data_IF_152168020109
#
_entry.id   IF_152168020109
#
_cell.length_a   1.000
_cell.length_b   1.000
_cell.length_c   1.000
_cell.angle_alpha   90.00
_cell.angle_beta   90.00
_cell.angle_gamma   90.00
#
_symmetry.space_group_name_H-M   'P 1'
#
loop_
_entity.id
_entity.type
_entity.pdbx_description
1 polymer ?
#
# COMPACT_ATOMS: atom_id res chain seq x y z
N UNK A 1 22.30 -57.69 7.85
CA UNK A 1 22.03 -56.56 8.64
C UNK A 1 21.36 -55.32 8.29
N UNK A 2 20.34 -54.71 8.65
CA UNK A 2 20.18 -53.36 7.33
C UNK A 2 20.11 -52.46 8.54
N UNK A 3 21.39 -51.01 8.25
CA UNK A 3 20.87 -50.21 9.17
C UNK A 3 20.48 -49.42 9.40
N UNK A 4 20.01 -48.27 10.30
CA UNK A 4 18.68 -47.50 10.14
C UNK A 4 18.42 -46.42 9.05
N UNK A 5 17.54 -46.64 8.27
CA UNK A 5 17.42 -45.29 7.65
C UNK A 5 17.02 -44.27 8.04
N UNK A 6 17.86 -43.48 8.20
CA UNK A 6 17.97 -41.95 8.32
C UNK A 6 17.37 -41.13 7.19
N UNK A 7 15.85 -40.81 8.09
CA UNK A 7 14.27 -40.33 7.14
C UNK A 7 14.57 -38.93 6.72
N UNK A 8 15.14 -38.80 5.05
CA UNK A 8 15.49 -36.81 4.90
C UNK A 8 13.83 -36.45 5.23
N UNK A 9 13.70 -35.52 6.05
CA UNK A 9 12.79 -34.86 6.40
C UNK A 9 12.45 -34.07 4.96
N UNK A 10 11.29 -34.23 4.62
CA UNK A 10 10.27 -33.12 3.48
C UNK A 10 10.64 -32.17 4.28
N UNK A 11 11.12 -31.37 3.72
CA UNK A 11 11.22 -29.72 3.91
C UNK A 11 9.84 -29.28 3.41
N UNK A 12 9.73 -28.14 4.49
CA UNK A 12 8.73 -27.53 3.98
C UNK A 12 8.36 -26.62 2.88
N UNK A 13 7.76 -25.96 2.68
CA UNK A 13 7.18 -25.39 1.17
C UNK A 13 8.77 -24.33 1.09
N UNK A 14 9.34 -24.35 -0.14
CA UNK A 14 10.26 -23.80 -0.58
C UNK A 14 10.65 -22.34 -0.31
N UNK A 15 11.48 -21.50 0.49
CA UNK A 15 11.90 -20.32 0.57
C UNK A 15 10.93 -19.45 -0.39
N UNK A 16 10.53 -17.98 -0.53
CA UNK A 16 10.06 -17.27 -1.25
C UNK A 16 11.29 -16.52 -1.95
N UNK A 17 11.63 -16.08 -3.31
CA UNK A 17 12.35 -15.51 -3.59
C UNK A 17 11.93 -15.00 -4.44
N UNK A 18 11.92 -13.27 -4.02
CA UNK A 18 11.06 -12.36 -5.16
C UNK A 18 12.01 -11.79 -6.08
N UNK A 19 11.14 -12.06 -7.25
CA UNK A 19 11.51 -11.71 -8.73
C UNK A 19 11.58 -9.95 -8.96
N UNK A 20 12.05 -9.35 -10.13
CA UNK A 20 11.73 -8.12 -10.19
C UNK A 20 10.00 -8.15 -10.75
N UNK A 21 10.00 -9.24 -12.03
CA UNK A 21 8.68 -9.31 -12.02
C UNK A 21 7.81 -9.26 -10.63
N UNK A 22 7.70 -9.50 -9.91
CA UNK A 22 6.96 -9.89 -8.73
C UNK A 22 7.44 -8.40 -7.63
N UNK A 23 8.07 -8.04 -7.89
CA UNK A 23 8.12 -6.61 -7.25
C UNK A 23 7.60 -5.42 -8.06
N UNK A 24 7.52 -5.67 -9.21
CA UNK A 24 6.70 -4.50 -10.22
C UNK A 24 5.20 -5.13 -10.23
N UNK A 25 4.66 -5.92 -10.04
CA UNK A 25 3.16 -6.80 -9.95
C UNK A 25 2.86 -5.92 -8.43
N UNK A 26 3.30 -6.34 -7.54
CA UNK A 26 3.25 -5.77 -6.18
C UNK A 26 3.09 -4.17 -5.99
N UNK A 27 4.34 -3.45 -6.07
CA UNK A 27 4.27 -2.20 -6.50
C UNK A 27 3.07 -1.41 -7.44
N UNK A 28 2.48 -1.91 -8.47
CA UNK A 28 1.64 -1.38 -9.28
C UNK A 28 0.22 -1.85 -9.08
N UNK A 29 -0.04 -2.96 -8.12
CA UNK A 29 -0.85 -3.51 -7.75
C UNK A 29 -1.62 -2.49 -6.61
N UNK A 30 -0.53 -2.11 -5.32
CA UNK A 30 -0.45 -1.43 -4.48
C UNK A 30 -0.85 0.11 -4.62
N UNK A 31 -0.59 0.40 -6.01
CA UNK A 31 -0.82 2.02 -6.52
C UNK A 31 -1.85 1.64 -7.13
N UNK A 32 -2.80 1.19 -7.47
CA UNK A 32 -4.03 0.86 -8.14
C UNK A 32 -4.94 0.36 -6.36
N UNK A 33 -4.77 0.64 -5.40
CA UNK A 33 -5.39 -0.11 -4.00
C UNK A 33 -6.01 -0.96 -4.06
N UNK A 34 -5.06 -1.83 -4.58
CA UNK A 34 -5.56 -3.41 -4.37
C UNK A 34 -5.04 -4.33 -3.04
N UNK A 35 -6.01 -4.53 -2.65
CA UNK A 35 -6.04 -5.04 -1.02
C UNK A 35 -4.54 -6.28 -1.00
N UNK A 36 -3.80 -5.82 0.03
CA UNK A 36 -2.33 -7.10 0.36
C UNK A 36 -3.07 -8.16 0.48
N UNK A 37 -4.16 -8.57 1.09
CA UNK A 37 -4.43 -10.26 0.82
C UNK A 37 -4.55 -10.27 -0.47
N UNK A 38 -5.23 -10.04 -1.28
CA UNK A 38 -5.21 -10.01 -2.91
C UNK A 38 -4.09 -9.78 -3.65
N UNK A 39 -3.01 -9.06 -3.45
CA UNK A 39 -1.68 -9.12 -4.08
C UNK A 39 -1.12 -10.55 -3.47
N UNK A 40 -1.15 -11.01 -2.17
CA UNK A 40 -0.48 -11.86 -1.80
C UNK A 40 -1.07 -13.34 -2.70
N UNK A 41 -2.72 -13.23 -2.53
CA UNK A 41 -3.09 -14.43 -3.88
C UNK A 41 -2.32 -14.63 -5.02
N UNK A 42 -2.45 -13.32 -5.64
CA UNK A 42 -1.88 -12.95 -6.84
C UNK A 42 -0.66 -13.54 -7.26
N UNK A 43 0.31 -13.20 -6.50
CA UNK A 43 1.65 -14.19 -6.51
C UNK A 43 2.08 -15.81 -5.55
N UNK A 44 0.67 -16.04 -5.23
CA UNK A 44 0.14 -17.20 -4.32
C UNK A 44 0.93 -17.47 -3.57
N UNK A 45 1.07 -16.43 -2.67
CA UNK A 45 1.98 -16.51 -1.36
C UNK A 45 1.10 -16.24 -0.14
N UNK A 46 1.87 -16.29 1.30
CA UNK A 46 1.41 -16.25 2.42
C UNK A 46 1.17 -14.15 2.18
N UNK A 47 0.67 -13.67 3.43
CA UNK A 47 0.53 -12.21 3.45
C UNK A 47 1.75 -11.87 4.45
N UNK A 48 2.31 -12.78 4.73
CA UNK A 48 3.29 -12.93 6.00
C UNK A 48 4.58 -12.44 5.01
N UNK A 49 4.89 -13.48 3.94
CA UNK A 49 5.87 -13.50 2.86
C UNK A 49 5.47 -12.26 2.37
N UNK A 50 4.69 -11.67 1.85
CA UNK A 50 4.38 -10.79 1.34
C UNK A 50 4.82 -9.33 1.92
N UNK A 51 4.70 -9.30 3.15
CA UNK A 51 5.26 -8.36 4.29
C UNK A 51 6.98 -8.89 4.20
N UNK A 52 6.86 -9.48 4.63
CA UNK A 52 8.49 -9.59 4.56
C UNK A 52 9.74 -9.51 3.72
N UNK A 53 8.57 -9.48 1.78
CA UNK A 53 9.62 -9.40 0.89
C UNK A 53 9.76 -7.99 -0.02
N UNK A 54 8.89 -7.76 0.18
CA UNK A 54 8.08 -6.53 -0.63
C UNK A 54 7.13 -5.23 0.30
N UNK A 55 7.91 -4.83 1.03
CA UNK A 55 7.90 -3.78 2.23
C UNK A 55 7.80 -2.75 1.24
N UNK A 56 8.64 -2.24 0.73
CA UNK A 56 9.37 -1.25 -0.26
C UNK A 56 8.61 -0.96 -1.61
N UNK A 57 7.99 -2.02 -2.05
CA UNK A 57 7.23 -2.07 -3.05
C UNK A 57 5.45 -1.78 -2.80
N UNK A 58 5.49 -2.16 -1.62
CA UNK A 58 4.05 -1.83 -1.30
C UNK A 58 3.81 -0.27 -0.58
N UNK A 59 4.92 0.19 0.22
CA UNK A 59 5.15 1.76 0.67
C UNK A 59 5.25 2.46 -0.53
N UNK A 60 5.94 2.11 -1.46
CA UNK A 60 6.25 3.11 -2.90
C UNK A 60 4.53 2.89 -3.63
N UNK A 61 4.47 1.91 -3.59
CA UNK A 61 2.70 1.95 -4.54
C UNK A 61 1.72 2.82 -3.80
N UNK A 62 1.83 2.41 -2.03
CA UNK A 62 0.70 3.52 -1.69
C UNK A 62 1.39 5.13 -1.54
N UNK A 63 2.35 5.14 -1.51
CA UNK A 63 2.90 7.00 -2.03
C UNK A 63 2.37 7.19 -3.46
N UNK A 64 2.75 6.35 -4.67
CA UNK A 64 2.00 6.43 -5.51
C UNK A 64 0.47 7.11 -5.61
N UNK A 65 -0.63 6.49 -5.33
CA UNK A 65 -1.79 6.45 -5.31
C UNK A 65 -2.15 8.10 -4.36
N UNK A 66 -1.66 7.77 -3.31
CA UNK A 66 -1.69 9.43 -2.49
C UNK A 66 -1.83 10.30 -3.22
N UNK A 67 -0.35 10.53 -3.93
CA UNK A 67 -0.03 11.08 -4.87
C UNK A 67 -1.04 11.82 -5.94
N UNK A 68 -1.60 10.48 -6.83
CA UNK A 68 -2.34 10.64 -7.62
C UNK A 68 -3.75 11.37 -7.28
N UNK A 69 -4.16 10.70 -5.62
CA UNK A 69 -5.23 11.24 -5.39
C UNK A 69 -5.29 13.20 -5.01
N UNK A 70 -3.86 13.51 -4.57
CA UNK A 70 -3.79 14.40 -4.32
C UNK A 70 -3.87 15.31 -5.49
N UNK A 71 -3.26 14.75 -6.65
CA UNK A 71 -3.43 15.62 -7.95
C UNK A 71 -4.40 15.95 -8.29
N UNK A 72 -5.40 14.58 -8.33
CA UNK A 72 -6.86 14.51 -8.49
C UNK A 72 -7.66 15.58 -7.67
N UNK A 73 -7.63 16.17 -6.78
CA UNK A 73 -7.98 16.94 -5.53
C UNK A 73 -7.47 18.35 -6.00
N UNK A 74 -6.64 18.36 -6.00
CA UNK A 74 -5.81 19.86 -6.34
C UNK A 74 -6.50 19.91 -8.00
N UNK A 75 -7.06 18.89 -8.74
CA UNK A 75 -7.55 19.68 -9.87
C UNK A 75 -9.11 19.96 -9.40
N UNK A 76 -9.58 19.28 -8.70
CA UNK A 76 -11.03 19.79 -8.26
C UNK A 76 -11.24 20.65 -7.49
N UNK A 77 -10.11 21.30 -6.53
CA UNK A 77 -10.23 22.37 -5.86
C UNK A 77 -10.04 23.58 -6.96
N UNK A 78 -9.31 23.33 -8.14
CA UNK A 78 -9.33 24.17 -9.40
C UNK A 78 -10.52 24.86 -10.57
N UNK A 79 -11.67 23.75 -10.06
CA UNK A 79 -12.75 24.21 -10.32
C UNK A 79 -13.81 25.62 -9.92
N UNK A 80 -14.42 25.46 -10.03
CA UNK A 80 -15.66 26.29 -9.74
C UNK A 80 -17.03 25.57 -9.12
N UNK A 81 -17.58 26.41 -7.93
CA UNK A 81 -18.85 25.56 -7.07
C UNK A 81 -18.07 25.09 -5.81
N UNK A 82 -19.61 24.70 -5.31
CA UNK A 82 -19.45 23.77 -3.82
C UNK A 82 -18.65 22.90 -3.42
N UNK A 83 -17.95 22.10 -4.36
CA UNK A 83 -17.30 20.89 -4.59
C UNK A 83 -16.25 21.24 -4.65
N UNK A 84 -16.06 22.44 -5.36
CA UNK A 84 -14.54 23.06 -5.51
C UNK A 84 -13.73 23.45 -3.89
N UNK A 85 -15.05 24.37 -3.04
CA UNK A 85 -14.86 25.00 -1.87
C UNK A 85 -14.60 24.02 -0.56
N UNK A 86 -15.91 22.74 -0.51
CA UNK A 86 -15.50 21.28 -0.33
C UNK A 86 -13.74 20.76 -0.40
N UNK A 87 -13.57 20.72 -1.42
CA UNK A 87 -11.82 20.28 -1.72
C UNK A 87 -10.90 21.46 -0.99
N UNK A 88 -11.36 22.57 -1.33
CA UNK A 88 -10.32 23.93 -0.87
C UNK A 88 -10.02 23.56 0.86
N UNK A 89 -11.23 23.61 1.52
CA UNK A 89 -11.62 23.47 3.18
C UNK A 89 -11.10 22.01 3.39
N UNK A 90 -11.28 21.01 2.59
CA UNK A 90 -10.64 19.74 2.97
C UNK A 90 -9.10 19.89 3.12
N UNK A 91 -8.41 20.44 2.41
CA UNK A 91 -7.03 20.68 1.81
C UNK A 91 -6.46 21.74 2.95
N UNK A 92 -7.46 22.79 3.46
CA UNK A 92 -6.75 23.99 4.20
C UNK A 92 -6.33 22.71 5.63
N UNK A 93 -7.67 22.38 6.16
CA UNK A 93 -7.72 21.66 7.39
C UNK A 93 -6.26 20.32 7.57
N UNK A 94 -6.55 19.92 6.08
CA UNK A 94 -5.84 18.57 6.48
C UNK A 94 -4.13 18.73 6.32
N UNK A 95 -3.84 19.63 5.32
CA UNK A 95 -2.62 19.88 5.46
C UNK A 95 -1.83 21.23 5.93
N UNK A 96 -2.72 22.34 6.17
CA UNK A 96 -2.05 23.50 7.07
C UNK A 96 -2.48 23.23 8.11
N UNK A 97 -3.63 22.89 8.87
CA UNK A 97 -4.33 22.94 10.39
C UNK A 97 -5.47 24.31 10.19
N UNK A 98 -6.11 24.38 9.75
CA UNK A 98 -7.05 25.48 9.70
C UNK A 98 -8.03 24.56 10.19
N UNK A 99 -8.82 25.34 11.29
CA UNK A 99 -9.74 25.04 12.05
C UNK A 99 -11.17 26.12 12.10
N UNK A 100 -11.78 25.54 11.67
CA UNK A 100 -13.15 26.54 11.82
C UNK A 100 -13.12 27.13 13.25
N UNK A 101 -13.29 26.73 14.15
CA UNK A 101 -13.31 27.21 15.43
C UNK A 101 -11.98 27.94 15.89
N UNK A 102 -12.58 28.83 16.85
CA UNK A 102 -11.15 30.00 17.51
C UNK A 102 -10.34 28.77 18.30
N UNK A 103 -9.22 29.04 18.58
CA UNK A 103 -8.74 28.23 19.42
C UNK A 103 -8.87 29.04 21.07
N UNK A 104 -9.51 28.15 21.49
CA UNK A 104 -10.27 27.95 23.36
C UNK A 104 -8.63 29.08 24.12
N UNK A 105 -8.70 30.41 23.98
CA UNK A 105 -7.97 30.69 25.24
C UNK A 105 -8.07 30.35 26.54
N UNK A 106 -6.72 29.59 27.11
CA UNK A 106 -6.58 29.34 28.18
C UNK A 106 -6.32 29.75 29.05
#
# INVERSE_FOLDING_TARGET
>A
MKGPSTGIRKGGRPAHTPSDTDRRIVELAASYAVPTIQIAELLGISPKTLFKHYRAELDRGAARLEAALASHLFRIANGNGAVALKAITFLLRARFGWSPYLPRHT
#
